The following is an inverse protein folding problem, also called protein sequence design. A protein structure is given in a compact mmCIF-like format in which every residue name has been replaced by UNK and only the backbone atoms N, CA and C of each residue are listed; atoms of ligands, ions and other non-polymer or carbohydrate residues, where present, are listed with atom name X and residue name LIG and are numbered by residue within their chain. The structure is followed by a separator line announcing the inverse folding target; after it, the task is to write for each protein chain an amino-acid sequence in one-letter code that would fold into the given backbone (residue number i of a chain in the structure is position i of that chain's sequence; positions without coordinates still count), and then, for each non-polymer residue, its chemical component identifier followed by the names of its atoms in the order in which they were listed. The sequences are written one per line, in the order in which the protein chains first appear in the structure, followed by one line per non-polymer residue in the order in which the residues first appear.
data_IF_989560332169
#
_entry.id   IF_989560332169
#
_cell.length_a   1.000
_cell.length_b   1.000
_cell.length_c   1.000
_cell.angle_alpha   90.00
_cell.angle_beta   90.00
_cell.angle_gamma   90.00
#
_symmetry.space_group_name_H-M   'P 1'
#
loop_
_entity.id
_entity.type
_entity.pdbx_description
1 polymer ?
#
# COMPACT_ATOMS: atom_id res chain seq x y z
N UNK A 1 -11.92 22.95 23.94
CA UNK A 1 -11.11 22.77 22.35
C UNK A 1 -11.12 21.66 22.13
N UNK A 2 -11.22 20.86 20.77
CA UNK A 2 -11.90 19.27 20.94
C UNK A 2 -10.69 18.78 19.91
N UNK A 3 -9.97 17.94 20.32
CA UNK A 3 -9.00 16.71 19.60
C UNK A 3 -9.06 16.60 17.81
N UNK A 4 -10.93 16.25 17.38
CA UNK A 4 -10.90 15.39 16.35
C UNK A 4 -10.69 16.44 14.66
N UNK A 5 -10.38 17.48 15.19
CA UNK A 5 -10.12 18.55 13.76
C UNK A 5 -8.57 18.46 12.99
N UNK A 6 -8.02 17.81 13.38
CA UNK A 6 -6.78 17.84 12.68
C UNK A 6 -6.45 16.40 12.10
N UNK A 7 -7.23 15.54 11.38
CA UNK A 7 -6.61 14.82 10.61
C UNK A 7 -7.19 14.82 9.02
N UNK A 8 -7.60 15.61 8.41
CA UNK A 8 -8.35 15.65 7.70
C UNK A 8 -7.20 15.86 6.03
N UNK A 9 -6.65 16.66 5.97
CA UNK A 9 -5.65 17.20 4.74
C UNK A 9 -4.11 16.64 4.58
N UNK A 10 -3.61 15.58 4.49
CA UNK A 10 -2.22 15.60 3.91
C UNK A 10 -2.91 13.64 3.14
N UNK A 11 -2.63 14.25 1.51
CA UNK A 11 -2.77 12.93 0.62
C UNK A 11 -3.22 13.84 -1.00
N UNK A 12 -2.32 13.99 -1.76
CA UNK A 12 -2.93 13.81 -3.21
C UNK A 12 -3.42 12.68 -3.74
N UNK A 13 -3.54 12.31 -5.14
CA UNK A 13 -4.51 11.50 -5.85
C UNK A 13 -4.85 10.12 -4.85
N UNK A 14 -4.26 9.56 -4.27
CA UNK A 14 -4.62 8.20 -3.81
C UNK A 14 -5.58 8.05 -2.34
N UNK A 15 -5.64 9.40 -2.10
CA UNK A 15 -7.28 9.98 -1.12
C UNK A 15 -8.20 10.23 -1.74
N UNK A 16 -8.16 10.49 -2.87
CA UNK A 16 -9.59 10.50 -3.42
C UNK A 16 -10.15 9.30 -3.94
N UNK A 17 -9.50 8.23 -4.07
CA UNK A 17 -9.45 6.78 -4.41
C UNK A 17 -10.05 6.50 -2.89
N UNK A 18 -9.22 6.33 -1.62
CA UNK A 18 -9.96 5.70 -0.71
C UNK A 18 -11.00 6.74 0.32
N UNK A 19 -11.34 7.70 -0.11
CA UNK A 19 -12.38 8.83 -0.15
C UNK A 19 -14.03 7.95 -0.72
N UNK A 20 -13.70 8.05 -2.09
CA UNK A 20 -14.34 7.02 -2.89
C UNK A 20 -15.19 5.68 -1.95
N UNK A 21 -14.06 5.35 -1.58
CA UNK A 21 -14.21 3.65 -0.86
C UNK A 21 -15.23 3.56 0.21
N UNK A 22 -15.07 4.69 0.93
CA UNK A 22 -15.51 5.06 1.75
C UNK A 22 -17.17 5.50 1.74
N UNK A 23 -17.18 6.47 0.99
CA UNK A 23 -18.66 7.15 0.47
C UNK A 23 -19.34 5.87 -0.39
N UNK A 24 -18.82 4.91 -1.07
CA UNK A 24 -19.76 3.95 -1.61
C UNK A 24 -20.47 3.14 -0.80
N UNK A 25 -20.02 2.89 0.50
CA UNK A 25 -20.48 1.70 1.56
C UNK A 25 -21.84 2.41 1.89
N UNK A 26 -22.20 3.39 1.35
CA UNK A 26 -23.32 4.29 2.52
C UNK A 26 -25.18 3.61 1.60
N UNK A 27 -24.94 3.35 0.40
CA UNK A 27 -26.39 3.46 0.05
C UNK A 27 -25.84 2.33 -1.33
N UNK A 28 -26.72 1.20 -0.95
CA UNK A 28 -27.75 0.36 -1.82
C UNK A 28 -28.57 -0.83 -1.10
N UNK A 29 -29.91 -0.39 -0.74
CA UNK A 29 -30.91 -1.54 -0.45
C UNK A 29 -31.40 -1.39 -1.90
N UNK A 30 -31.34 -3.25 -2.35
CA UNK A 30 -32.83 -3.98 -2.82
C UNK A 30 -32.43 -5.60 -3.17
N UNK A 31 -33.06 -5.93 -2.25
CA UNK A 31 -33.07 -7.58 -2.93
C UNK A 31 -33.80 -8.23 -4.63
N UNK A 32 -33.26 -8.76 -5.15
CA UNK A 32 -34.02 -9.75 -5.83
C UNK A 32 -33.15 -10.91 -6.36
N UNK A 33 -33.95 -12.04 -5.78
CA UNK A 33 -33.26 -13.36 -5.86
C UNK A 33 -33.64 -13.56 -7.70
N UNK A 34 -32.32 -14.71 -7.99
CA UNK A 34 -32.39 -14.92 -9.15
C UNK A 34 -31.88 -16.66 -9.15
N UNK A 35 -32.98 -17.80 -9.80
CA UNK A 35 -33.09 -19.37 -9.44
C UNK A 35 -32.19 -19.45 -9.60
N UNK A 36 -31.15 -21.23 -9.54
CA UNK A 36 -30.21 -21.59 -10.64
C UNK A 36 -30.85 -21.87 -11.87
N UNK A 37 -29.38 -21.78 -12.67
CA UNK A 37 -28.84 -21.88 -14.00
C UNK A 37 -28.58 -23.15 -13.97
N UNK A 38 -28.74 -23.69 -14.71
CA UNK A 38 -28.09 -25.48 -15.22
C UNK A 38 -26.64 -24.89 -16.12
N UNK A 39 -25.83 -25.89 -15.62
CA UNK A 39 -24.58 -26.11 -16.17
C UNK A 39 -24.63 -26.50 -17.76
N UNK A 40 -24.99 -25.72 -18.84
CA UNK A 40 -24.34 -26.60 -19.97
C UNK A 40 -22.85 -26.86 -20.20
N UNK A 41 -22.89 -28.14 -20.03
CA UNK A 41 -21.11 -28.68 -20.30
C UNK A 41 -20.77 -28.78 -21.97
N UNK A 42 -20.35 -27.26 -22.00
CA UNK A 42 -19.65 -27.84 -23.64
C UNK A 42 -18.81 -28.48 -23.83
N UNK A 43 -18.32 -28.76 -25.11
CA UNK A 43 -17.35 -30.23 -25.46
C UNK A 43 -15.65 -29.35 -24.76
N UNK A 44 -15.10 -30.04 -24.51
CA UNK A 44 -14.07 -29.61 -24.31
C UNK A 44 -12.96 -29.70 -25.51
N UNK A 45 -12.55 -28.26 -26.14
CA UNK A 45 -10.86 -28.48 -26.83
C UNK A 45 -10.15 -28.62 -25.85
N UNK A 46 -8.94 -29.80 -26.42
CA UNK A 46 -7.74 -29.56 -25.95
C UNK A 46 -7.06 -28.33 -25.01
N UNK A 47 -6.79 -28.24 -23.60
CA UNK A 47 -6.18 -27.04 -23.64
C UNK A 47 -5.24 -26.90 -24.35
N UNK A 48 -4.69 -25.69 -24.89
CA UNK A 48 -3.28 -25.24 -24.90
C UNK A 48 -2.22 -25.42 -23.97
N UNK A 49 -1.20 -26.23 -24.14
CA UNK A 49 0.10 -26.31 -23.61
C UNK A 49 0.55 -24.70 -23.40
N UNK A 50 -0.07 -23.35 -23.26
CA UNK A 50 0.87 -22.52 -23.06
C UNK A 50 0.57 -21.75 -21.62
N UNK A 51 1.88 -21.02 -21.32
CA UNK A 51 2.19 -20.63 -20.10
C UNK A 51 0.98 -20.15 -19.00
N UNK A 52 0.47 -19.28 -19.80
CA UNK A 52 -0.54 -18.12 -19.37
C UNK A 52 -2.21 -19.11 -18.88
N UNK A 53 -2.35 -20.12 -19.85
CA UNK A 53 -3.45 -21.50 -19.35
C UNK A 53 -2.88 -22.01 -18.24
N UNK A 54 -1.68 -22.26 -18.34
CA UNK A 54 -1.22 -22.81 -16.76
C UNK A 54 -1.23 -22.03 -15.13
N UNK A 55 -1.08 -20.93 -15.82
CA UNK A 55 -1.17 -19.48 -14.46
C UNK A 55 -2.12 -19.37 -14.20
N UNK A 56 -3.42 -19.67 -14.98
CA UNK A 56 -4.46 -19.75 -14.76
C UNK A 56 -5.12 -20.78 -13.68
N UNK A 57 -5.03 -21.85 -14.60
CA UNK A 57 -5.52 -23.02 -14.07
C UNK A 57 -4.44 -22.80 -12.25
N UNK A 58 -3.41 -22.84 -12.28
CA UNK A 58 -3.18 -22.18 -10.73
C UNK A 58 -3.71 -20.92 -10.22
N UNK A 59 -4.18 -20.40 -10.29
CA UNK A 59 -4.92 -19.30 -9.71
C UNK A 59 -6.58 -19.75 -9.30
N UNK A 60 -6.99 -20.33 -10.74
CA UNK A 60 -8.43 -21.64 -10.06
C UNK A 60 -7.73 -22.18 -8.79
N UNK A 61 -7.26 -22.77 -8.74
CA UNK A 61 -6.90 -23.91 -7.43
C UNK A 61 -6.32 -23.28 -6.05
N UNK A 62 -5.58 -22.04 -6.64
CA UNK A 62 -5.37 -21.02 -5.03
C UNK A 62 -6.86 -19.89 -4.73
N UNK A 63 -7.77 -19.63 -5.58
CA UNK A 63 -9.24 -19.58 -5.35
C UNK A 63 -10.09 -20.24 -4.31
N UNK A 64 -9.81 -21.73 -5.19
CA UNK A 64 -10.36 -22.98 -4.33
C UNK A 64 -10.26 -22.82 -3.22
N UNK A 65 -8.50 -22.87 -2.81
CA UNK A 65 -7.98 -22.94 -1.69
C UNK A 65 -8.17 -21.91 -0.72
N UNK A 66 -7.79 -20.66 -1.24
CA UNK A 66 -8.55 -19.55 -0.42
C UNK A 66 -9.92 -19.37 0.18
N UNK A 67 -10.82 -19.80 -0.81
CA UNK A 67 -12.61 -19.96 -0.55
C UNK A 67 -12.69 -20.91 0.47
N UNK A 68 -12.21 -22.10 1.12
CA UNK A 68 -11.78 -22.98 2.54
C UNK A 68 -11.44 -21.73 3.34
N UNK A 69 -10.51 -20.83 3.38
CA UNK A 69 -9.80 -20.69 4.54
C UNK A 69 -10.55 -18.67 5.21
N UNK A 70 -11.02 -18.36 4.05
CA UNK A 70 -12.28 -17.17 4.35
C UNK A 70 -13.85 -17.49 4.59
N UNK A 71 -14.49 -16.92 5.06
CA UNK A 71 -15.82 -16.84 5.76
C UNK A 71 -16.44 -17.04 4.42
N UNK A 72 -17.49 -17.57 4.07
CA UNK A 72 -18.25 -18.10 3.16
C UNK A 72 -19.23 -16.97 2.45
N UNK A 73 -19.62 -15.76 3.09
CA UNK A 73 -19.76 -14.55 2.33
C UNK A 73 -18.71 -13.37 2.30
N UNK A 74 -17.32 -14.07 1.93
CA UNK A 74 -16.32 -13.41 1.70
C UNK A 74 -16.45 -13.38 -0.32
N UNK A 75 -16.29 -12.21 -1.16
CA UNK A 75 -16.01 -12.55 -2.55
C UNK A 75 -14.50 -13.04 -2.86
N UNK A 76 -14.57 -13.74 -3.60
CA UNK A 76 -13.16 -14.39 -4.12
C UNK A 76 -13.06 -14.10 -6.08
N UNK A 77 -12.08 -13.55 -6.42
CA UNK A 77 -11.94 -12.81 -7.67
C UNK A 77 -10.71 -13.32 -8.41
N UNK A 78 -10.36 -13.79 -9.13
CA UNK A 78 -9.41 -14.14 -10.18
C UNK A 78 -9.06 -13.05 -11.22
N UNK A 79 -7.49 -12.48 -10.91
CA UNK A 79 -6.98 -10.95 -11.84
C UNK A 79 -5.73 -11.62 -12.33
N UNK A 80 -5.18 -13.22 -12.92
CA UNK A 80 -4.12 -13.39 -12.99
C UNK A 80 -2.83 -12.52 -12.90
N UNK A 81 -1.99 -12.64 -12.41
CA UNK A 81 -1.33 -13.72 -11.20
C UNK A 81 -1.77 -13.37 -10.24
N UNK A 82 -2.93 -12.48 -9.97
CA UNK A 82 -3.45 -11.98 -8.74
C UNK A 82 -4.59 -12.89 -8.25
N UNK A 83 -5.01 -13.51 -7.51
CA UNK A 83 -6.52 -13.89 -6.40
C UNK A 83 -6.74 -13.05 -5.57
N UNK A 84 -7.35 -12.19 -5.74
CA UNK A 84 -7.84 -11.53 -5.18
C UNK A 84 -9.07 -12.15 -3.35
N UNK A 85 -9.26 -11.79 -2.83
CA UNK A 85 -10.09 -12.10 -1.64
C UNK A 85 -10.51 -11.49 -0.35
N UNK A 86 -12.00 -11.11 -0.06
CA UNK A 86 -11.87 -10.34 1.32
C UNK A 86 -13.69 -10.19 1.49
N UNK A 87 -14.05 -9.53 2.44
CA UNK A 87 -15.11 -9.07 2.83
C UNK A 87 -15.57 -7.70 2.36
N UNK A 88 -15.55 -7.64 1.21
CA UNK A 88 -15.54 -6.85 0.13
C UNK A 88 -16.74 -7.52 -0.88
N UNK A 89 -17.63 -6.48 -1.92
CA UNK A 89 -18.22 -7.05 -3.05
C UNK A 89 -17.11 -7.03 -4.27
N UNK A 90 -17.52 -7.96 -5.59
CA UNK A 90 -16.60 -8.37 -6.37
C UNK A 90 -16.66 -6.88 -6.76
N UNK A 91 -17.39 -5.95 -7.59
CA UNK A 91 -16.96 -4.55 -7.77
C UNK A 91 -15.93 -3.52 -6.85
N UNK A 92 -16.16 -3.66 -5.54
CA UNK A 92 -15.16 -2.69 -4.87
C UNK A 92 -13.30 -4.06 -4.96
N UNK A 93 -13.53 -5.43 -4.27
CA UNK A 93 -12.44 -6.06 -5.10
C UNK A 93 -11.55 -5.61 -6.86
N UNK A 94 -12.71 -5.82 -7.66
CA UNK A 94 -12.04 -5.16 -8.90
C UNK A 94 -11.82 -3.84 -8.89
N UNK A 95 -12.23 -3.08 -8.41
CA UNK A 95 -11.66 -2.00 -8.23
C UNK A 95 -10.09 -1.59 -7.47
N UNK A 96 -10.27 -2.29 -5.88
CA UNK A 96 -8.70 -2.19 -5.95
C UNK A 96 -8.21 -2.90 -6.68
N UNK A 97 -8.04 -3.91 -7.63
CA UNK A 97 -6.77 -4.76 -8.37
C UNK A 97 -6.35 -3.56 -9.73
N UNK A 98 -7.54 -2.82 -10.55
CA UNK A 98 -7.40 -2.13 -11.30
C UNK A 98 -6.68 -0.89 -11.03
N UNK A 99 -7.27 -0.21 -9.49
CA UNK A 99 -6.70 1.29 -9.51
C UNK A 99 -5.56 0.99 -8.33
N UNK A 100 -5.25 0.09 -7.92
CA UNK A 100 -4.40 0.41 -6.79
C UNK A 100 -2.73 -0.97 -6.92
N UNK A 101 -3.57 -2.22 -7.09
CA UNK A 101 -2.73 -3.29 -7.43
C UNK A 101 -1.78 -3.23 -8.78
N UNK A 102 -2.59 -3.26 -10.16
CA UNK A 102 -2.18 -3.97 -11.39
C UNK A 102 -1.32 -2.40 -11.91
N UNK A 103 -1.23 -0.44 -11.20
CA UNK A 103 -0.70 0.26 -11.88
C UNK A 103 0.47 0.06 -10.57
N UNK A 104 0.50 -0.36 -9.87
CA UNK A 104 1.25 -0.85 -9.00
C UNK A 104 2.46 -1.73 -9.57
N UNK A 105 2.30 -2.89 -9.45
CA UNK A 105 2.84 -4.01 -10.68
C UNK A 105 3.40 -3.35 -11.37
N UNK A 106 2.56 -2.43 -12.39
CA UNK A 106 3.46 -2.37 -13.39
C UNK A 106 4.70 -0.96 -12.91
N UNK A 107 4.36 -0.02 -12.31
CA UNK A 107 5.31 1.02 -11.98
C UNK A 107 6.72 -0.16 -11.29
N UNK A 108 6.37 -1.11 -10.47
CA UNK A 108 7.49 -1.46 -9.24
C UNK A 108 8.13 -2.68 -10.90
N UNK A 109 7.85 -3.10 -11.86
CA UNK A 109 8.04 -4.20 -12.79
C UNK A 109 8.82 -2.59 -13.93
N UNK A 110 8.33 -1.52 -14.32
CA UNK A 110 9.59 -0.79 -14.99
C UNK A 110 10.70 -0.42 -13.95
N UNK A 111 10.34 -0.05 -13.09
CA UNK A 111 11.60 0.25 -12.32
C UNK A 111 12.93 -0.67 -11.77
N UNK A 112 11.93 -1.92 -11.54
CA UNK A 112 13.06 -2.95 -10.66
C UNK A 112 12.97 -4.78 -11.30
N UNK A 113 11.71 -4.84 -11.09
CA UNK A 113 11.67 -6.27 -11.69
C UNK A 113 11.37 -6.53 -12.43
N UNK A 114 12.42 -7.62 -13.17
CA UNK A 114 12.49 -7.88 -14.64
C UNK A 114 11.84 -9.20 -14.52
N UNK A 115 11.62 -10.09 -13.97
CA UNK A 115 10.75 -11.48 -13.79
C UNK A 115 9.23 -10.80 -13.33
N UNK A 116 8.13 -11.45 -14.47
CA UNK A 116 7.43 -11.52 -13.94
C UNK A 116 6.56 -12.85 -12.99
N UNK A 117 5.74 -12.56 -12.16
CA UNK A 117 5.01 -13.76 -11.41
C UNK A 117 4.81 -15.14 -12.22
N UNK A 118 5.34 -16.27 -12.05
CA UNK A 118 5.06 -17.45 -12.97
C UNK A 118 3.93 -17.99 -11.72
N UNK A 119 3.77 -17.94 -10.60
CA UNK A 119 3.13 -18.38 -9.69
C UNK A 119 1.83 -17.59 -9.31
N UNK A 120 0.90 -18.07 -8.33
CA UNK A 120 -0.44 -16.80 -7.76
C UNK A 120 -0.05 -16.41 -6.66
N UNK A 121 -0.30 -14.61 -6.89
CA UNK A 121 0.03 -14.14 -5.69
C UNK A 121 -1.48 -14.02 -5.14
N UNK A 122 -1.72 -14.64 -4.01
CA UNK A 122 -3.11 -14.46 -3.16
C UNK A 122 -2.71 -12.68 -2.66
N UNK A 123 -4.25 -11.91 -2.58
CA UNK A 123 -4.46 -10.92 -1.68
C UNK A 123 -5.67 -11.07 -0.67
N UNK A 124 -5.14 -10.99 0.50
CA UNK A 124 -6.98 -10.84 1.53
C UNK A 124 -7.05 -9.34 1.47
N UNK A 125 -7.86 -8.99 1.24
CA UNK A 125 -8.31 -7.57 1.69
C UNK A 125 -9.48 -7.37 2.23
N UNK A 126 -9.26 -7.30 3.51
CA UNK A 126 -9.92 -6.77 4.53
C UNK A 126 -10.74 -5.31 4.82
N UNK A 127 -12.05 -4.93 4.81
CA UNK A 127 -12.54 -3.80 4.89
C UNK A 127 -12.54 -3.14 6.42
N UNK A 128 -12.65 -4.49 7.27
CA UNK A 128 -12.72 -4.27 8.84
C UNK A 128 -11.81 -4.96 9.27
N UNK A 129 -10.79 -4.58 10.33
CA UNK A 129 -9.52 -4.54 11.33
C UNK A 129 -9.83 -5.85 11.68
N UNK A 130 -11.33 -5.95 11.69
CA UNK A 130 -12.12 -6.84 12.83
C UNK A 130 -11.48 -8.68 11.98
N UNK A 131 -12.24 -8.39 10.46
CA UNK A 131 -11.98 -9.92 9.64
C UNK A 131 -10.31 -9.60 9.49
N UNK A 132 -9.71 -8.94 9.08
CA UNK A 132 -8.38 -8.83 8.99
C UNK A 132 -7.72 -9.68 9.98
N UNK A 133 -7.72 -9.26 11.69
CA UNK A 133 -7.53 -10.28 12.55
C UNK A 133 -7.80 -11.54 13.29
N UNK A 134 -8.93 -11.51 12.90
CA UNK A 134 -9.56 -13.03 12.78
C UNK A 134 -8.84 -14.14 11.63
N UNK A 135 -8.50 -13.51 10.57
CA UNK A 135 -7.94 -14.10 9.27
C UNK A 135 -6.69 -14.42 9.59
N UNK A 136 -5.71 -13.31 10.48
CA UNK A 136 -4.43 -13.68 10.54
C UNK A 136 -4.36 -14.77 11.90
N UNK A 137 -4.94 -14.49 12.81
CA UNK A 137 -4.90 -15.71 13.44
C UNK A 137 -5.32 -16.95 13.49
N UNK A 138 -6.75 -16.94 12.93
CA UNK A 138 -7.34 -18.43 12.41
C UNK A 138 -6.20 -19.38 11.80
N UNK A 139 -6.31 -18.67 10.46
CA UNK A 139 -5.24 -19.10 9.12
C UNK A 139 -3.43 -19.19 9.34
N UNK A 140 -3.32 -17.86 9.63
CA UNK A 140 -1.61 -17.44 9.51
C UNK A 140 -1.10 -17.58 10.76
N UNK A 141 -2.24 -18.10 12.14
CA UNK A 141 -1.45 -18.41 13.46
C UNK A 141 -0.72 -16.71 14.26
N UNK A 142 -0.65 -15.74 13.34
CA UNK A 142 -0.14 -14.75 13.77
C UNK A 142 -0.95 -13.54 14.66
N UNK A 143 -0.38 -13.28 15.51
CA UNK A 143 -0.80 -11.96 16.03
C UNK A 143 -0.34 -10.37 15.13
N UNK A 144 -1.36 -9.92 14.81
CA UNK A 144 -1.73 -8.90 14.41
C UNK A 144 -1.65 -7.32 15.53
N UNK A 145 -0.35 -7.25 16.25
CA UNK A 145 -0.62 -6.34 17.39
C UNK A 145 -0.46 -5.33 17.02
N UNK A 146 0.58 -5.09 15.58
CA UNK A 146 1.38 -3.74 15.35
C UNK A 146 1.50 -3.47 13.72
N UNK A 147 0.98 -4.33 13.10
CA UNK A 147 0.78 -4.03 11.55
C UNK A 147 -0.37 -4.51 11.07
N UNK A 148 -0.82 -3.63 9.89
CA UNK A 148 -2.02 -3.17 8.94
C UNK A 148 -1.73 -4.80 7.98
N UNK A 149 -0.60 -4.59 7.55
CA UNK A 149 -0.38 -5.79 6.02
C UNK A 149 0.43 -7.07 6.84
N UNK A 150 0.56 -7.66 6.34
CA UNK A 150 2.12 -8.46 6.11
C UNK A 150 1.49 -9.70 4.77
N UNK A 151 2.94 -9.70 4.34
CA UNK A 151 3.34 -10.76 3.27
C UNK A 151 3.90 -12.05 3.98
N UNK A 152 3.28 -13.20 3.66
CA UNK A 152 3.29 -14.66 4.38
C UNK A 152 4.26 -15.29 2.39
N UNK A 153 5.29 -15.07 2.62
CA UNK A 153 6.11 -15.85 1.45
C UNK A 153 5.96 -17.71 1.19
N UNK A 154 5.78 -18.12 2.06
CA UNK A 154 6.05 -19.77 2.00
C UNK A 154 4.10 -19.96 1.38
N UNK A 155 3.35 -18.99 1.69
CA UNK A 155 1.94 -19.12 0.56
C UNK A 155 2.05 -18.34 -0.75
N UNK A 156 2.71 -17.13 -0.96
CA UNK A 156 2.44 -15.80 -1.57
C UNK A 156 1.09 -15.15 -1.06
N UNK A 157 1.19 -15.08 -0.32
CA UNK A 157 -0.25 -14.40 0.25
C UNK A 157 0.63 -13.50 0.66
N UNK A 158 0.09 -12.42 0.75
CA UNK A 158 -0.22 -11.07 1.42
C UNK A 158 -1.59 -10.58 1.61
N UNK A 159 -2.06 -10.04 2.80
CA UNK A 159 -3.29 -9.68 3.91
C UNK A 159 -2.95 -8.56 4.24
N UNK A 160 -3.91 -7.78 3.79
CA UNK A 160 -3.96 -6.30 4.24
C UNK A 160 -5.10 -5.94 4.50
N UNK A 161 -5.18 -4.90 5.70
CA UNK A 161 -6.66 -3.94 6.44
C UNK A 161 -6.54 -3.13 5.13
N UNK A 162 -7.24 -2.97 4.46
CA UNK A 162 -7.64 -1.58 3.23
C UNK A 162 -8.34 -0.75 3.78
N UNK A 163 -8.25 -0.28 5.00
CA UNK A 163 -9.00 0.97 5.82
C UNK A 163 -7.49 1.81 5.86
N UNK A 164 -6.61 1.26 5.83
CA UNK A 164 -5.22 2.24 6.35
C UNK A 164 -4.43 2.92 5.15
N UNK A 165 -5.11 2.79 4.26
CA UNK A 165 -5.04 2.94 2.40
C UNK A 165 -4.02 2.16 1.75
N UNK A 166 -3.69 3.01 0.89
CA UNK A 166 -3.21 2.21 -0.50
C UNK A 166 -1.76 1.69 0.05
N UNK A 167 -1.29 2.66 1.06
CA UNK A 167 0.39 2.34 1.18
C UNK A 167 1.20 0.66 1.99
N UNK A 168 0.07 -0.02 2.54
CA UNK A 168 0.22 -0.98 3.15
C UNK A 168 0.01 -2.09 2.11
N UNK A 169 -0.69 -1.89 1.00
CA UNK A 169 -0.97 -2.76 0.06
C UNK A 169 0.38 -2.65 -1.03
N UNK A 170 0.88 -1.43 -1.36
CA UNK A 170 2.09 -1.40 -2.37
C UNK A 170 2.90 -1.84 -1.61
N UNK A 171 3.37 -1.93 -0.15
CA UNK A 171 4.48 -2.09 0.37
C UNK A 171 4.69 -3.85 0.79
N UNK A 172 3.71 -4.52 0.98
CA UNK A 172 3.22 -5.96 0.99
C UNK A 172 3.69 -6.63 -0.52
N UNK A 173 3.24 -5.79 -1.61
CA UNK A 173 3.24 -5.96 -3.06
C UNK A 173 4.68 -6.25 -3.46
N UNK A 174 5.00 -5.51 -2.65
CA UNK A 174 6.82 -5.09 -3.37
C UNK A 174 7.46 -6.29 -2.96
N UNK A 175 7.39 -6.95 -2.01
CA UNK A 175 7.81 -7.88 -0.72
C UNK A 175 7.16 -9.29 -2.20
N UNK A 176 6.15 -9.70 -2.45
CA UNK A 176 5.62 -10.46 -3.90
C UNK A 176 5.96 -10.50 -4.72
N UNK A 177 6.29 -9.37 -5.25
CA UNK A 177 6.88 -9.59 -7.07
C UNK A 177 8.24 -9.41 -6.84
N UNK A 178 9.04 -8.81 -5.55
CA UNK A 178 10.29 -8.75 -5.59
C UNK A 178 11.26 -10.13 -5.23
N UNK A 179 10.43 -11.00 -4.49
CA UNK A 179 10.37 -12.67 -4.26
C UNK A 179 10.83 -13.32 -5.32
N UNK A 180 10.15 -13.00 -6.80
CA UNK A 180 10.12 -14.06 -8.05
C UNK A 180 11.58 -13.26 -8.76
N UNK A 181 11.67 -11.86 -8.50
CA UNK A 181 12.51 -11.22 -8.94
C UNK A 181 14.62 -11.87 -8.37
N UNK A 182 14.15 -11.19 -7.02
CA UNK A 182 15.53 -11.02 -6.29
C UNK A 182 15.15 -12.31 -4.72
N UNK A 183 15.39 -13.79 -5.63
CA UNK A 183 14.47 -14.36 -4.32
C UNK A 183 15.39 -13.99 -2.85
N UNK A 184 16.72 -13.93 -3.08
CA UNK A 184 17.68 -13.78 -1.63
C UNK A 184 18.09 -13.05 -1.26
N UNK A 185 16.98 -11.69 -1.53
CA UNK A 185 17.10 -10.40 -1.48
C UNK A 185 17.64 -9.89 0.25
N UNK A 186 18.55 -9.33 0.90
CA UNK A 186 18.57 -9.30 1.94
C UNK A 186 18.00 -8.32 2.61
N UNK A 187 17.32 -8.54 4.17
CA UNK A 187 16.24 -7.84 5.42
C UNK A 187 16.41 -6.50 5.20
N UNK A 188 17.41 -6.01 4.59
CA UNK A 188 17.38 -4.61 4.98
C UNK A 188 17.16 -3.92 3.63
N UNK A 189 17.43 -4.40 2.79
CA UNK A 189 17.00 -4.15 1.26
C UNK A 189 15.63 -4.59 0.84
N UNK A 190 15.16 -5.96 1.40
CA UNK A 190 14.05 -5.67 1.20
C UNK A 190 12.49 -5.15 2.00
N UNK A 191 12.90 -4.78 3.37
CA UNK A 191 12.11 -3.91 3.92
C UNK A 191 12.43 -2.20 3.41
N UNK A 192 13.52 -2.01 3.24
CA UNK A 192 14.14 -0.71 2.51
C UNK A 192 13.49 -0.40 1.54
N UNK A 193 13.36 -1.39 0.61
CA UNK A 193 12.81 -0.68 -0.89
C UNK A 193 10.95 -0.98 -0.72
N UNK A 194 10.68 -1.98 0.18
CA UNK A 194 9.83 -2.28 0.65
C UNK A 194 8.57 -0.66 0.95
N UNK A 195 9.29 -0.47 1.89
CA UNK A 195 8.64 0.52 2.65
C UNK A 195 8.96 1.86 1.78
N UNK A 196 9.62 2.29 1.24
CA UNK A 196 9.97 3.41 0.07
C UNK A 196 8.36 3.26 -0.33
N UNK A 197 8.02 2.69 -0.84
CA UNK A 197 6.61 2.44 -1.93
C UNK A 197 5.52 2.81 -0.74
N UNK A 198 5.73 2.24 0.50
CA UNK A 198 4.46 2.46 1.65
C UNK A 198 3.59 3.69 1.60
N UNK A 199 5.20 5.14 1.30
CA UNK A 199 4.45 6.70 1.33
C UNK A 199 4.95 6.93 -0.54
N UNK A 200 4.14 7.12 -0.79
CA UNK A 200 5.11 7.27 -2.52
C UNK A 200 3.46 7.61 -3.50
N UNK A 201 4.29 8.09 -4.57
CA UNK A 201 3.02 9.04 -5.68
C UNK A 201 3.70 8.62 -6.84
N UNK A 202 2.62 8.53 -7.85
CA UNK A 202 2.52 7.90 -9.01
C UNK A 202 2.80 9.44 -9.79
N UNK A 203 3.67 9.49 -10.61
CA UNK A 203 4.59 10.46 -11.53
C UNK A 203 3.28 10.59 -12.40
N UNK A 204 2.87 12.10 -12.98
CA UNK A 204 2.13 12.45 -13.62
C UNK A 204 1.64 11.75 -14.85
N UNK A 205 2.65 10.79 -15.06
CA UNK A 205 2.70 9.68 -16.54
C UNK A 205 2.51 8.53 -15.94
N UNK A 206 2.27 8.16 -14.66
CA UNK A 206 1.57 6.73 -14.03
C UNK A 206 2.24 6.21 -14.07
N UNK A 207 3.68 5.81 -15.01
CA UNK A 207 4.60 4.90 -14.86
C UNK A 207 5.65 4.71 -14.01
N UNK A 208 5.82 5.36 -12.97
CA UNK A 208 6.83 5.47 -12.29
C UNK A 208 6.05 5.94 -10.75
N UNK A 209 6.32 5.11 -9.96
CA UNK A 209 6.37 5.18 -8.16
C UNK A 209 7.62 5.87 -7.40
N UNK A 210 7.35 7.19 -6.42
CA UNK A 210 8.18 7.74 -6.34
C UNK A 210 8.35 7.91 -4.77
N UNK A 211 8.93 7.11 -4.21
CA UNK A 211 8.38 7.58 -3.04
C UNK A 211 8.88 8.83 -2.07
N UNK A 212 8.11 9.28 -0.90
CA UNK A 212 7.89 10.51 -0.60
C UNK A 212 8.24 9.79 1.08
N UNK A 213 8.62 11.34 2.12
CA UNK A 213 8.52 11.32 3.01
C UNK A 213 7.49 10.73 4.43
N UNK A 214 8.25 10.26 5.54
CA UNK A 214 6.61 9.52 6.14
C UNK A 214 7.18 9.97 7.81
N UNK A 215 6.50 9.58 8.38
CA UNK A 215 6.24 9.94 9.95
C UNK A 215 7.97 9.37 10.28
N UNK A 216 8.47 8.08 9.63
CA UNK A 216 9.85 7.05 10.24
C UNK A 216 10.94 8.74 9.88
N UNK A 217 11.21 9.47 9.31
CA UNK A 217 12.28 10.23 9.18
C UNK A 217 12.33 10.83 11.26
N UNK A 218 11.28 11.14 12.00
CA UNK A 218 11.79 11.71 13.05
C UNK A 218 12.85 10.53 13.98
N UNK A 219 12.30 9.30 13.43
CA UNK A 219 13.18 8.35 13.54
C UNK A 219 14.73 8.35 13.96
N UNK A 220 15.40 8.22 12.53
CA UNK A 220 16.74 8.57 11.95
C UNK A 220 16.80 10.15 12.43
N UNK A 221 15.83 11.23 12.61
CA UNK A 221 16.90 12.68 12.79
C UNK A 221 17.45 12.17 14.35
N UNK A 222 16.39 11.77 15.00
CA UNK A 222 16.27 11.43 16.86
C UNK A 222 17.55 10.50 16.98
N UNK A 223 17.71 9.80 16.34
CA UNK A 223 19.27 8.67 16.16
C UNK A 223 20.40 9.47 15.96
N UNK A 224 20.18 10.34 14.91
CA UNK A 224 21.21 11.08 14.51
C UNK A 224 21.72 12.06 15.19
N UNK A 225 20.90 12.68 16.14
CA UNK A 225 21.29 13.80 17.09
C UNK A 225 21.55 13.16 18.19
N UNK A 226 21.06 11.74 19.34
CA UNK A 226 21.32 11.10 20.09
C UNK A 226 22.68 10.25 19.73
N UNK A 227 23.33 10.37 18.12
CA UNK A 227 24.23 9.55 18.23
C UNK A 227 24.25 7.87 17.92
N UNK A 228 22.78 7.50 18.01
CA UNK A 228 22.28 6.22 18.01
C UNK A 228 21.92 5.60 16.69
N UNK A 229 22.26 6.70 15.61
CA UNK A 229 21.72 6.03 14.14
C UNK A 229 23.77 4.80 13.71
N UNK A 230 23.56 3.84 13.41
CA UNK A 230 24.61 3.13 13.01
C UNK A 230 24.86 3.56 11.59
N UNK A 231 26.32 2.61 11.38
CA UNK A 231 26.53 3.07 10.07
C UNK A 231 26.33 2.58 8.89
N UNK A 232 26.09 2.94 7.74
CA UNK A 232 25.21 2.01 6.59
C UNK A 232 25.91 0.66 6.60
N UNK A 233 27.02 0.66 6.76
CA UNK A 233 28.12 -0.40 6.81
C UNK A 233 27.32 -1.26 7.81
N UNK A 234 27.52 -1.04 8.56
CA UNK A 234 26.63 -2.05 10.04
C UNK A 234 25.16 -2.41 9.96
N UNK A 235 24.31 -1.58 9.14
CA UNK A 235 23.00 -1.91 8.74
C UNK A 235 23.01 -3.02 7.69
N UNK A 236 23.35 -2.81 6.59
CA UNK A 236 23.89 -3.44 5.52
C UNK A 236 24.21 -4.83 5.42
N UNK A 237 25.57 -4.95 6.10
CA UNK A 237 26.14 -6.29 6.62
C UNK A 237 25.22 -6.82 8.32
N UNK A 238 24.29 -6.31 8.91
CA UNK A 238 23.78 -6.94 9.61
C UNK A 238 22.84 -7.91 9.65
N UNK A 239 22.71 -8.79 10.32
CA UNK A 239 21.95 -10.09 9.93
C UNK A 239 20.73 -10.21 10.25
N UNK A 240 20.18 -8.98 10.96
CA UNK A 240 18.68 -9.16 11.34
C UNK A 240 18.74 -7.53 11.90
N UNK A 241 17.23 -6.97 11.30
CA UNK A 241 16.91 -5.69 12.12
C UNK A 241 16.61 -6.34 13.79
N UNK A 242 17.16 -5.54 14.73
CA UNK A 242 17.75 -6.71 15.89
C UNK A 242 16.69 -5.89 16.63
N UNK A 243 16.19 -7.11 17.32
CA UNK A 243 14.41 -6.09 18.10
C UNK A 243 14.37 -5.18 18.74
N UNK A 244 15.96 -4.56 19.53
CA UNK A 244 15.85 -3.42 20.23
C UNK A 244 16.15 -2.17 19.71
N UNK A 245 16.88 -2.72 18.56
CA UNK A 245 16.39 -1.59 17.65
C UNK A 245 15.99 -1.40 16.08
N UNK A 246 14.83 -2.40 15.90
CA UNK A 246 14.07 -2.77 14.86
C UNK A 246 13.36 -1.45 13.84
N UNK A 247 12.75 -0.69 14.76
CA UNK A 247 12.43 0.59 14.39
C UNK A 247 13.01 1.53 13.48
N UNK A 248 14.19 1.90 14.07
CA UNK A 248 15.92 2.88 14.10
C UNK A 248 16.15 2.02 12.46
N UNK A 249 16.74 0.68 12.70
CA UNK A 249 17.07 0.36 11.43
C UNK A 249 16.17 0.09 10.36
N UNK A 250 14.76 -0.10 10.28
CA UNK A 250 14.14 -0.16 9.26
C UNK A 250 13.98 1.16 9.10
N UNK A 251 13.85 2.32 9.42
CA UNK A 251 13.62 3.73 9.18
C UNK A 251 15.08 3.77 8.44
N UNK A 252 16.50 3.51 8.91
CA UNK A 252 17.21 3.43 8.31
C UNK A 252 17.15 3.35 6.75
N UNK A 253 17.16 1.77 6.83
CA UNK A 253 17.09 1.38 5.63
C UNK A 253 16.03 1.70 4.75
N UNK A 254 14.76 2.63 4.96
CA UNK A 254 13.86 3.23 4.06
C UNK A 254 14.67 4.27 3.34
N UNK A 255 15.59 5.58 4.90
CA UNK A 255 15.99 6.20 3.91
C UNK A 255 17.14 6.33 3.21
N UNK A 256 18.24 5.39 3.47
CA UNK A 256 18.72 5.09 2.02
C UNK A 256 18.32 4.50 1.07
N UNK A 257 16.86 4.09 0.92
CA UNK A 257 17.00 3.77 -0.39
C UNK A 257 15.79 4.49 -0.95
N UNK A 258 15.58 5.81 -0.19
CA UNK A 258 14.97 7.06 -0.53
C UNK A 258 16.44 8.10 -1.03
N UNK A 259 17.31 8.02 0.01
CA UNK A 259 18.66 8.71 -0.88
C UNK A 259 19.43 8.32 -2.20
N UNK A 260 19.27 6.92 -2.70
CA UNK A 260 19.76 6.41 -3.61
C UNK A 260 18.09 6.85 -4.73
N UNK A 261 16.99 6.65 -4.39
CA UNK A 261 16.23 7.31 -5.01
C UNK A 261 16.34 9.13 -5.72
N UNK A 262 16.53 9.75 -4.91
CA UNK A 262 16.72 11.02 -4.72
C UNK A 262 18.45 10.92 -5.73
N UNK A 263 19.21 10.61 -5.53
CA UNK A 263 20.21 10.58 -6.43
C UNK A 263 20.18 9.31 -7.56
N UNK A 264 19.20 9.36 -8.14
CA UNK A 264 18.71 8.31 -9.31
C UNK A 264 19.86 6.99 -9.28
N UNK A 265 20.23 6.55 -8.35
CA UNK A 265 21.22 5.32 -8.27
C UNK A 265 20.32 4.22 -7.82
N UNK A 266 18.94 4.16 -7.13
CA UNK A 266 18.16 3.48 -6.59
C UNK A 266 18.06 1.81 -7.79
N UNK A 267 17.12 2.20 -8.57
CA UNK A 267 17.39 1.22 -10.15
C UNK A 267 18.46 0.86 -10.41
N UNK A 268 19.37 1.53 -10.60
CA UNK A 268 20.65 0.64 -10.92
C UNK A 268 21.50 0.23 -10.08
N UNK A 269 21.58 0.69 -8.73
CA UNK A 269 21.70 -0.28 -7.46
C UNK A 269 20.58 -1.88 -7.45
N UNK A 270 19.73 -1.74 -7.72
CA UNK A 270 19.13 -3.16 -7.35
C UNK A 270 19.33 -4.23 -8.22
N UNK A 271 19.33 -3.40 -10.02
CA UNK A 271 19.94 -4.34 -10.44
C UNK A 271 21.03 -4.71 -10.87
N UNK A 272 21.96 -4.19 -9.96
CA UNK A 272 23.98 -4.46 -10.43
C UNK A 272 23.89 -5.36 -8.96
N UNK A 273 22.90 -5.54 -7.93
CA UNK A 273 23.03 -5.21 -6.67
C UNK A 273 22.47 -7.18 -7.13
N UNK A 274 21.54 -7.03 -7.57
CA UNK A 274 20.67 -8.69 -8.07
C UNK A 274 21.31 -9.77 -8.82
N UNK A 275 22.11 -8.61 -9.81
CA UNK A 275 23.05 -9.67 -10.76
C UNK A 275 24.40 -10.21 -9.70
N UNK A 276 24.74 -9.37 -8.66
CA UNK A 276 25.72 -10.04 -7.91
C UNK A 276 25.13 -10.75 -6.42
N UNK A 277 24.75 -11.03 -6.25
CA UNK A 277 23.73 -11.07 -5.03
C UNK A 277 24.97 -12.57 -4.51
N UNK A 278 25.04 -13.86 -5.17
CA UNK A 278 26.12 -14.58 -5.06
C UNK A 278 27.55 -14.38 -3.99
N UNK A 279 27.99 -12.88 -4.97
CA UNK A 279 29.35 -13.04 -4.58
C UNK A 279 29.52 -11.50 -3.44
N UNK A 280 28.07 -11.15 -3.15
CA UNK A 280 28.19 -9.70 -2.30
C UNK A 280 26.28 -9.69 -1.62
N UNK A 281 26.33 -11.01 -0.72
CA UNK A 281 24.80 -11.38 -0.13
C UNK A 281 24.09 -10.02 0.27
N UNK A 282 25.12 -9.47 0.49
CA UNK A 282 24.54 -8.10 1.49
C UNK A 282 24.37 -6.56 1.06
N UNK A 283 24.67 -7.02 -0.48
CA UNK A 283 24.80 -6.17 -1.40
C UNK A 283 25.87 -4.75 -1.12
N UNK A 284 26.67 -4.60 0.20
CA UNK A 284 27.64 -3.64 0.90
C UNK A 284 29.02 -3.43 -0.68
N UNK A 285 29.26 -3.77 -0.74
CA UNK A 285 30.29 -4.00 -2.02
C UNK A 285 29.36 -3.41 -3.63
N UNK A 286 28.39 -3.82 -3.38
CA UNK A 286 27.54 -2.56 -4.58
C UNK A 286 27.38 -1.66 -4.19
N UNK A 287 27.08 -1.26 -3.26
CA UNK A 287 26.17 -0.05 -2.62
C UNK A 287 27.63 1.09 -2.35
N UNK A 288 28.65 0.56 -2.34
CA UNK A 288 30.06 1.33 -2.58
C UNK A 288 30.39 1.37 -3.60
N UNK A 289 30.75 0.89 -4.55
CA UNK A 289 30.57 0.84 -6.13
C UNK A 289 29.68 2.28 -6.60
N UNK A 290 28.24 2.40 -6.54
CA UNK A 290 27.27 2.63 -6.89
C UNK A 290 27.39 4.21 -5.99
N UNK A 291 27.88 4.35 -5.22
CA UNK A 291 27.61 6.01 -4.36
C UNK A 291 29.30 6.01 -4.43
N UNK A 292 30.01 7.22 -4.63
CA UNK A 292 30.78 7.47 -5.01
C UNK A 292 31.60 7.93 -4.10
N UNK A 293 30.85 8.48 -3.09
CA UNK A 293 31.58 9.66 -1.93
C UNK A 293 31.18 8.69 -0.48
N UNK A 294 31.79 9.13 0.55
CA UNK A 294 31.23 8.93 2.13
C UNK A 294 29.84 8.89 2.26
N UNK A 295 29.40 7.61 1.86
CA UNK A 295 27.93 7.63 1.90
C UNK A 295 26.99 7.64 3.45
N UNK A 296 28.10 7.76 4.46
CA UNK A 296 27.34 8.13 5.64
C UNK A 296 27.00 9.48 5.99
N UNK A 297 28.27 10.17 5.71
CA UNK A 297 28.85 11.70 5.67
C UNK A 297 27.27 12.65 4.76
N UNK A 298 27.30 11.71 3.48
CA UNK A 298 26.15 12.63 2.47
C UNK A 298 24.78 12.16 3.00
N UNK A 299 24.21 10.92 3.24
CA UNK A 299 23.38 10.58 3.79
C UNK A 299 23.14 11.67 4.90
N UNK A 300 23.55 11.74 6.03
CA UNK A 300 23.49 12.95 6.78
C UNK A 300 23.06 14.18 6.77
N UNK A 301 23.68 14.43 5.88
CA UNK A 301 23.67 15.72 5.50
C UNK A 301 21.90 15.66 4.45
N UNK A 302 22.29 14.51 3.76
CA UNK A 302 20.98 14.47 2.88
C UNK A 302 19.73 14.44 3.44
N UNK A 303 19.40 13.35 4.76
CA UNK A 303 18.21 13.47 5.85
C UNK A 303 17.59 14.97 6.20
N UNK A 304 18.37 15.34 6.67
CA UNK A 304 18.22 16.93 7.16
C UNK A 304 18.26 17.71 6.29
N UNK A 305 18.23 17.89 5.00
CA UNK A 305 17.82 18.56 4.16
C UNK A 305 16.90 18.39 3.53
N UNK A 306 16.39 17.13 2.96
CA UNK A 306 15.54 17.00 2.52
C UNK A 306 14.03 16.46 3.25
N UNK A 307 14.10 16.58 4.73
CA UNK A 307 13.14 16.50 5.44
C UNK A 307 12.56 17.92 5.47
N UNK A 308 13.31 19.49 5.80
CA UNK A 308 13.28 20.77 5.55
C UNK A 308 12.41 20.88 4.35
N UNK A 309 13.22 20.44 3.44
CA UNK A 309 12.34 20.82 2.34
C UNK A 309 11.11 20.54 1.96
N UNK A 310 10.73 19.30 2.06
CA UNK A 310 9.42 18.52 1.65
C UNK A 310 8.64 19.67 3.24
N UNK A 311 8.97 19.62 4.65
CA UNK A 311 7.60 20.20 5.24
C UNK A 311 7.57 21.51 4.08
N UNK A 312 8.25 22.65 3.87
CA UNK A 312 8.32 23.41 2.91
C UNK A 312 7.13 23.01 1.81
N UNK A 313 7.56 22.15 1.35
CA UNK A 313 6.22 21.70 0.35
C UNK A 313 5.09 21.62 0.86
N UNK A 314 4.98 21.33 1.61
CA UNK A 314 3.82 20.64 2.68
C UNK A 314 2.75 21.97 2.77
N UNK A 315 3.43 22.99 3.78
CA UNK A 315 3.04 23.93 4.79
C UNK A 315 3.18 25.23 3.09
N UNK A 316 3.62 25.02 1.78
CA UNK A 316 3.40 26.04 0.16
C UNK A 316 1.88 25.64 -0.10
N UNK A 317 1.42 24.28 -0.23
CA UNK A 317 0.69 23.52 -0.92
C UNK A 317 -1.05 23.80 0.21
N UNK A 318 -0.58 23.76 1.33
CA UNK A 318 -2.02 24.15 2.27
C UNK A 318 -1.89 25.63 2.78
N UNK A 319 -1.20 26.55 1.99
CA UNK A 319 -1.17 27.94 2.07
C UNK A 319 -1.90 27.67 0.26
N UNK A 320 -1.81 27.17 -0.35
CA UNK A 320 -2.37 27.84 -2.00
C UNK A 320 -3.92 26.93 -1.81
N UNK A 321 -4.37 26.19 -0.82
CA UNK A 321 -5.68 25.36 -0.30
C UNK A 321 -6.81 26.11 0.46
N UNK A 322 -6.15 27.16 0.67
CA UNK A 322 -6.78 27.59 2.10
C UNK A 322 -7.70 29.31 1.04
N UNK A 323 -9.10 29.30 1.11
CA UNK A 323 -9.90 30.16 0.79
C UNK A 323 -11.16 29.96 0.02
N UNK A 324 -11.79 29.13 0.30
CA UNK A 324 -13.22 29.29 -0.03
C UNK A 324 -14.26 29.57 1.25
N UNK A 325 -14.47 30.56 1.41
CA UNK A 325 -15.79 30.97 2.51
C UNK A 325 -16.92 30.50 2.80
N UNK A 326 -16.83 29.70 3.44
CA UNK A 326 -18.73 29.47 3.61
C UNK A 326 -19.99 29.99 3.18
N UNK A 327 -20.42 30.17 2.27
CA UNK A 327 -21.89 30.76 1.82
C UNK A 327 -22.78 30.79 2.95
N UNK A 328 -23.02 31.76 3.88
CA UNK A 328 -23.85 31.82 4.96
C UNK A 328 -25.03 31.51 3.72
N UNK A 329 -26.05 30.17 4.02
CA UNK A 329 -27.52 29.95 3.87
C UNK A 329 -28.19 31.18 5.08
N UNK A 330 -28.70 32.26 4.15
CA UNK A 330 -29.48 33.20 4.61
C UNK A 330 -31.06 32.04 4.79
N UNK A 331 -31.30 32.46 5.60
CA UNK A 331 -32.77 31.12 6.00
C UNK A 331 -33.53 31.80 6.17
N UNK A 332 -34.40 32.25 5.15
CA UNK A 332 -35.77 33.15 5.13
C UNK A 332 -36.86 32.23 5.18
N UNK A 333 -37.40 31.26 5.99
CA UNK A 333 -38.95 30.84 6.56
C UNK A 333 -39.47 31.94 6.67
N UNK A 334 -40.83 31.89 5.62
CA UNK A 334 -42.24 32.17 5.41
C UNK A 334 -42.63 31.72 6.24
N UNK A 335 -43.57 32.36 7.46
CA UNK A 335 -43.77 31.93 7.97
C UNK A 335 -45.75 32.37 7.63
N UNK A 336 -46.34 31.08 6.83
CA UNK A 336 -47.59 31.37 6.72
C UNK A 336 -48.77 30.85 8.02
N UNK A 337 -49.09 32.01 8.87
CA UNK A 337 -49.59 31.74 10.07
C UNK A 337 -50.93 31.93 9.84
N UNK A 338 -51.93 30.46 9.08
CA UNK A 338 -53.28 30.45 9.41
C UNK A 338 -53.94 31.01 10.88
N UNK A 339 -54.95 32.21 10.09
CA UNK A 339 -55.68 32.04 11.68
C UNK A 339 -56.73 32.54 10.65
N UNK A 340 -57.91 31.47 11.45
CA UNK A 340 -59.51 31.45 11.26
C UNK A 340 -60.02 32.68 11.75
N UNK A 341 -61.27 33.23 11.66
CA UNK A 341 -62.04 34.27 12.26
C UNK A 341 -62.90 34.33 13.81
N UNK A 342 -62.85 34.91 14.44
CA UNK A 342 -64.26 35.27 15.37
C UNK A 342 -64.17 36.26 15.29
N UNK A 343 -65.81 36.51 14.86
CA UNK A 343 -66.50 37.55 14.92
C UNK A 343 -66.88 37.81 17.06
N UNK A 344 -66.81 39.53 17.20
CA UNK A 344 -68.17 39.83 17.22
C UNK A 344 -67.25 41.63 17.90
N UNK A 345 -68.97 42.35 17.92
CA UNK A 345 -69.21 44.09 17.68
C UNK A 345 -68.46 44.38 19.52
N UNK A 346 -68.50 45.22 19.36
CA UNK A 346 -68.84 47.20 20.17
C UNK A 346 -68.33 48.20 20.08
N UNK A 347 -68.74 48.82 19.36
CA UNK A 347 -68.49 50.60 19.54
C UNK A 347 -67.71 50.97 19.02
#
# INVERSE_FOLDING_TARGET
MDPHRKFVLIAGPILLTAISFVLTLGSTKDSRSVAPRQISVDVISPLQNDERSRLRQLCENAAQEIQTQVDRTNTVLIRPPFVLAGDMPEEVLDRLHRDVVQPTERALNVGFFDVAPTEPITIVAFAKEAGFRDFARRVDRRQPDSYYGYYLRSHRRLVVNVSTGAGTLAHELTHALAHFDFPNMPEWFDEGLASVFEQSEFTDTIHRLIGTDNWRVHQVLRALHENRLRKTDELVQGHSVRANHASIDYAHARYVCLYLQDQQLLEPFYRKFRSRAEIDPTGWLTLRQVVATDIDADFRRWVVKYHKNQRQRTARTDRHTLSMKPIEATDRAETIATNKPSSEAAK
#
